data_IF_449384604947
#
_entry.id   IF_449384604947
#
_cell.length_a   1.000
_cell.length_b   1.000
_cell.length_c   1.000
_cell.angle_alpha   90.00
_cell.angle_beta   90.00
_cell.angle_gamma   90.00
#
_symmetry.space_group_name_H-M   'P 1'
#
loop_
_entity.id
_entity.type
_entity.pdbx_description
1 polymer ?
#
# COMPACT_ATOMS: atom_id res chain seq x y z
N UNK A 1 -6.09 21.94 26.76
CA UNK A 1 -7.21 20.69 26.17
C UNK A 1 -8.57 20.44 27.34
N UNK A 2 -9.13 21.03 26.92
CA UNK A 2 -10.53 20.97 27.77
C UNK A 2 -11.71 20.92 26.34
N UNK A 3 -12.79 20.28 27.01
CA UNK A 3 -14.17 20.38 26.72
C UNK A 3 -14.49 21.43 26.17
N UNK A 4 -15.08 21.66 25.18
CA UNK A 4 -15.61 23.40 25.51
C UNK A 4 -17.64 23.36 24.86
N UNK A 5 -17.86 22.15 24.12
CA UNK A 5 -19.32 21.89 23.61
C UNK A 5 -19.31 20.53 24.24
N UNK A 6 -20.75 20.20 24.53
CA UNK A 6 -21.54 19.03 24.89
C UNK A 6 -22.84 18.77 24.56
N UNK A 7 -23.43 18.26 23.74
CA UNK A 7 -25.08 18.33 23.16
C UNK A 7 -24.90 16.21 22.92
N UNK A 8 -26.10 15.99 24.13
CA UNK A 8 -26.32 14.41 23.52
C UNK A 8 -27.77 15.10 22.93
N UNK A 9 -27.83 14.35 21.31
CA UNK A 9 -28.95 14.20 20.49
C UNK A 9 -29.86 13.46 20.11
N UNK A 10 -29.31 11.97 20.17
CA UNK A 10 -29.93 10.63 19.77
C UNK A 10 -29.05 9.81 20.14
N UNK A 11 -30.20 8.81 20.62
CA UNK A 11 -29.99 7.84 21.13
C UNK A 11 -29.79 6.50 20.06
N UNK A 12 -29.04 5.94 19.71
CA UNK A 12 -28.71 5.34 18.53
C UNK A 12 -28.00 3.60 19.07
N UNK A 13 -28.72 2.48 18.70
CA UNK A 13 -28.84 1.07 19.24
C UNK A 13 -26.57 0.80 18.65
N UNK A 14 -26.12 0.56 19.75
CA UNK A 14 -25.05 -0.02 19.61
C UNK A 14 -24.21 -0.94 18.41
N UNK A 15 -23.64 -0.73 17.57
CA UNK A 15 -23.04 -2.03 16.43
C UNK A 15 -22.92 -3.47 17.43
N UNK A 16 -23.48 -4.72 17.28
CA UNK A 16 -22.62 -5.79 17.78
C UNK A 16 -21.64 -5.98 17.38
N UNK A 17 -20.55 -6.58 17.98
CA UNK A 17 -18.70 -6.92 18.02
C UNK A 17 -18.86 -8.02 17.26
N UNK A 18 -19.84 -8.98 17.62
CA UNK A 18 -19.89 -10.39 16.42
C UNK A 18 -19.40 -10.20 15.08
N UNK A 19 -18.49 -10.82 14.82
CA UNK A 19 -18.00 -10.91 13.59
C UNK A 19 -16.94 -9.65 13.08
N UNK A 20 -16.55 -8.93 14.06
CA UNK A 20 -16.01 -7.45 13.14
C UNK A 20 -14.69 -7.76 13.45
N UNK A 21 -14.07 -8.80 14.14
CA UNK A 21 -12.70 -8.92 14.20
C UNK A 21 -12.08 -9.45 12.90
N UNK A 22 -11.02 -8.27 12.50
CA UNK A 22 -10.43 -9.26 11.08
C UNK A 22 -8.87 -10.14 11.44
N UNK A 23 -8.22 -10.19 12.39
CA UNK A 23 -7.35 -11.01 13.25
C UNK A 23 -7.59 -12.35 12.92
N UNK A 24 -6.99 -13.45 12.03
CA UNK A 24 -7.23 -14.77 11.76
C UNK A 24 -7.16 -15.32 13.38
N UNK A 25 -6.50 -15.01 14.36
CA UNK A 25 -6.57 -15.73 15.23
C UNK A 25 -7.58 -15.56 16.30
N UNK A 26 -8.56 -14.32 15.97
CA UNK A 26 -9.68 -14.03 16.98
C UNK A 26 -10.93 -14.59 15.76
N UNK A 27 -10.88 -14.54 15.05
CA UNK A 27 -11.70 -15.42 14.18
C UNK A 27 -12.17 -16.87 14.12
N UNK A 28 -13.37 -17.45 14.39
CA UNK A 28 -14.08 -18.70 14.54
C UNK A 28 -14.18 -19.66 13.42
N UNK A 29 -13.99 -18.94 12.13
CA UNK A 29 -13.77 -19.89 10.86
C UNK A 29 -12.32 -20.14 11.15
N UNK A 30 -12.39 -21.82 10.50
CA UNK A 30 -10.94 -21.94 9.65
C UNK A 30 -10.99 -21.75 8.28
N UNK A 31 -10.60 -20.51 8.15
CA UNK A 31 -10.29 -20.64 6.03
C UNK A 31 -9.58 -21.63 5.74
N UNK A 32 -10.67 -21.66 4.49
CA UNK A 32 -10.04 -23.17 3.94
C UNK A 32 -8.78 -22.52 2.89
N UNK A 33 -7.48 -22.48 3.27
CA UNK A 33 -6.64 -21.76 2.48
C UNK A 33 -5.96 -22.67 1.61
N UNK A 34 -6.83 -22.65 0.00
CA UNK A 34 -6.37 -22.95 -0.99
C UNK A 34 -5.22 -23.13 -1.70
N UNK A 35 -4.83 -21.82 -1.55
CA UNK A 35 -3.75 -21.09 -2.13
C UNK A 35 -2.36 -21.72 -2.31
N UNK A 36 -2.36 -21.69 -3.64
CA UNK A 36 -0.59 -22.89 -3.41
C UNK A 36 0.17 -21.79 -3.06
N UNK A 37 1.51 -21.76 -2.65
CA UNK A 37 2.84 -21.14 -2.30
C UNK A 37 3.14 -21.00 -3.92
N UNK A 38 3.98 -19.51 -4.01
CA UNK A 38 4.47 -19.18 -4.87
C UNK A 38 5.70 -18.82 -4.08
N UNK A 39 6.98 -18.75 -4.95
CA UNK A 39 8.47 -18.31 -4.47
C UNK A 39 9.10 -17.48 -5.89
N UNK A 40 9.29 -16.16 -5.58
CA UNK A 40 10.17 -15.99 -6.96
C UNK A 40 11.62 -15.53 -6.12
N UNK A 41 12.81 -15.63 -6.74
CA UNK A 41 13.87 -15.69 -6.62
C UNK A 41 14.46 -15.31 -7.82
N UNK A 42 15.61 -14.18 -7.45
CA UNK A 42 16.63 -13.40 -8.35
C UNK A 42 17.72 -13.72 -7.90
N UNK A 43 18.03 -14.63 -8.71
CA UNK A 43 19.82 -16.04 -8.41
C UNK A 43 21.24 -14.99 -8.21
N UNK A 44 20.77 -13.89 -8.80
CA UNK A 44 21.93 -12.63 -9.12
C UNK A 44 21.76 -11.63 -8.06
N UNK A 45 20.82 -11.46 -7.72
CA UNK A 45 20.01 -10.24 -7.03
C UNK A 45 19.14 -9.38 -7.92
N UNK A 46 18.39 -8.66 -7.00
CA UNK A 46 18.05 -7.16 -8.27
C UNK A 46 18.40 -6.58 -8.84
N UNK A 47 17.93 -5.94 -9.96
CA UNK A 47 18.58 -5.71 -11.37
C UNK A 47 19.04 -4.04 -11.13
N UNK A 48 18.25 -3.25 -9.88
CA UNK A 48 18.40 -1.88 -9.60
C UNK A 48 19.40 -2.18 -8.79
N UNK A 49 19.69 -0.50 -8.73
CA UNK A 49 21.10 -0.15 -7.19
C UNK A 49 20.17 1.26 -6.96
N UNK A 50 20.30 1.56 -5.38
CA UNK A 50 19.53 2.78 -4.82
C UNK A 50 20.74 3.20 -4.02
N UNK A 51 21.45 4.65 -5.29
CA UNK A 51 22.06 5.76 -4.56
C UNK A 51 21.59 6.94 -4.13
N UNK A 52 21.92 7.53 -3.03
CA UNK A 52 21.00 8.30 -2.46
C UNK A 52 19.01 7.99 -3.03
N UNK A 53 18.67 9.21 -2.54
CA UNK A 53 17.15 9.23 -2.49
C UNK A 53 16.44 10.31 -3.86
N UNK A 54 16.63 10.57 -4.21
CA UNK A 54 15.74 11.77 -5.50
C UNK A 54 14.63 11.43 -5.66
N UNK A 55 13.41 11.91 -5.34
CA UNK A 55 11.96 11.96 -5.79
C UNK A 55 11.61 13.31 -6.78
N UNK A 56 10.82 13.22 -8.07
CA UNK A 56 10.54 14.48 -8.28
C UNK A 56 9.27 14.12 -8.69
N UNK A 57 8.31 14.20 -7.68
CA UNK A 57 6.73 14.21 -8.07
C UNK A 57 6.13 13.29 -6.84
N UNK A 58 5.12 14.00 -6.38
CA UNK A 58 4.21 13.48 -4.71
C UNK A 58 3.00 13.71 -4.83
N UNK A 59 2.30 13.20 -3.89
CA UNK A 59 1.35 12.99 -3.70
C UNK A 59 0.74 14.60 -2.69
N UNK A 60 0.53 15.88 -2.65
CA UNK A 60 0.55 16.77 -2.54
C UNK A 60 -0.57 17.13 -1.26
N UNK A 61 -1.49 16.12 -1.72
CA UNK A 61 -2.66 16.48 -0.58
C UNK A 61 -3.73 15.46 -0.92
N UNK A 62 -4.99 14.70 0.21
CA UNK A 62 -5.76 13.55 0.10
C UNK A 62 -7.37 14.84 0.76
N UNK A 63 -7.76 14.68 -0.06
CA UNK A 63 -9.19 14.92 0.28
C UNK A 63 -10.39 14.15 0.24
N UNK A 64 -10.90 13.47 1.90
CA UNK A 64 -11.98 12.71 1.70
C UNK A 64 -13.13 12.96 2.70
N UNK A 65 -13.91 13.40 1.72
CA UNK A 65 -15.35 14.25 1.98
C UNK A 65 -16.17 13.31 2.46
N UNK A 66 -16.96 12.99 3.47
CA UNK A 66 -18.36 12.40 3.91
C UNK A 66 -19.58 13.28 3.44
N UNK A 67 -20.41 12.37 3.33
CA UNK A 67 -21.63 12.66 2.44
C UNK A 67 -22.78 13.00 3.24
N UNK A 68 -22.80 12.87 4.55
CA UNK A 68 -23.98 12.81 5.58
C UNK A 68 -24.27 14.40 6.12
N UNK A 69 -25.02 15.02 5.76
CA UNK A 69 -25.31 16.12 5.96
C UNK A 69 -25.98 16.44 7.77
N UNK A 70 -25.91 15.02 8.14
CA UNK A 70 -26.30 15.14 9.60
C UNK A 70 -25.14 16.03 10.22
N UNK A 71 -25.57 16.46 11.70
CA UNK A 71 -24.94 17.24 12.29
C UNK A 71 -23.75 16.02 13.51
N UNK A 72 -23.72 15.25 12.92
CA UNK A 72 -23.07 13.93 13.25
C UNK A 72 -21.20 13.91 12.37
N UNK A 73 -21.59 14.02 11.18
CA UNK A 73 -20.79 13.78 9.91
C UNK A 73 -20.17 15.20 9.22
N UNK A 74 -21.51 16.10 9.43
CA UNK A 74 -21.34 17.38 7.53
C UNK A 74 -19.78 17.80 7.88
N UNK A 75 -19.22 18.08 9.17
CA UNK A 75 -17.53 18.58 9.25
C UNK A 75 -16.48 17.38 9.20
N UNK A 76 -16.87 15.94 8.90
CA UNK A 76 -16.17 15.45 8.30
C UNK A 76 -15.17 15.39 7.08
N UNK A 77 -14.44 16.11 6.49
CA UNK A 77 -13.63 16.20 5.05
C UNK A 77 -12.61 16.30 5.30
N UNK A 78 -11.70 15.30 5.42
CA UNK A 78 -10.38 15.45 6.17
C UNK A 78 -9.51 15.36 4.90
N UNK A 79 -8.44 16.26 4.98
CA UNK A 79 -7.14 16.52 4.39
C UNK A 79 -5.78 15.88 5.19
N UNK A 80 -5.96 14.65 4.48
CA UNK A 80 -5.58 13.66 5.32
C UNK A 80 -3.33 14.14 5.44
N UNK A 81 -3.05 14.61 4.34
CA UNK A 81 -1.80 15.54 4.50
C UNK A 81 -1.87 16.42 5.26
N UNK A 82 -2.42 17.15 5.18
CA UNK A 82 -2.30 18.28 5.69
C UNK A 82 -2.71 18.40 7.33
N UNK A 83 -3.82 17.81 7.61
CA UNK A 83 -4.12 17.88 8.78
C UNK A 83 -3.57 16.22 9.79
N UNK A 84 -3.05 15.45 9.42
CA UNK A 84 -2.49 14.00 9.94
C UNK A 84 -1.28 13.94 9.51
N UNK A 85 -0.57 14.41 8.86
CA UNK A 85 0.44 14.17 7.40
C UNK A 85 0.82 12.51 7.08
N UNK A 86 1.25 12.36 5.63
CA UNK A 86 0.71 11.53 5.03
C UNK A 86 2.20 10.46 5.43
N UNK A 87 3.12 11.10 5.47
CA UNK A 87 4.38 10.17 6.34
C UNK A 87 4.62 9.96 7.57
N UNK A 88 3.80 11.04 8.27
CA UNK A 88 3.84 10.77 9.80
C UNK A 88 3.16 9.57 10.21
N UNK A 89 1.82 9.15 9.29
CA UNK A 89 0.62 8.25 9.39
C UNK A 89 1.70 7.15 8.48
N UNK A 90 2.82 6.73 8.31
CA UNK A 90 2.69 5.44 7.34
C UNK A 90 3.25 4.70 8.86
N UNK A 91 3.24 3.27 8.04
CA UNK A 91 3.51 1.58 9.01
C UNK A 91 4.33 0.77 8.50
N UNK A 92 4.97 0.29 9.29
CA UNK A 92 5.97 -0.69 8.97
C UNK A 92 5.40 -1.74 7.71
N UNK A 93 5.74 -1.89 6.21
CA UNK A 93 5.43 -2.73 5.62
C UNK A 93 5.98 -3.92 6.14
N UNK A 94 4.37 -5.29 6.15
CA UNK A 94 5.27 -6.74 6.49
C UNK A 94 5.59 -7.43 5.19
N UNK A 95 6.77 -8.25 5.55
CA UNK A 95 7.70 -8.69 4.60
C UNK A 95 6.29 -10.04 4.10
N UNK A 96 6.62 -10.44 2.93
CA UNK A 96 5.69 -11.36 2.49
C UNK A 96 4.31 -11.09 1.84
N UNK A 97 3.95 -9.87 2.68
CA UNK A 97 2.56 -9.63 3.20
C UNK A 97 2.67 -8.37 1.87
N UNK A 98 2.76 -7.26 2.59
CA UNK A 98 2.74 -6.20 1.88
C UNK A 98 3.68 -5.69 0.52
N UNK A 99 4.90 -6.35 0.59
CA UNK A 99 6.26 -6.56 -0.42
C UNK A 99 6.76 -8.04 -0.81
N UNK A 100 7.11 -8.22 -1.73
CA UNK A 100 7.38 -9.64 -2.27
C UNK A 100 9.01 -9.81 -1.52
N UNK A 101 9.31 -11.04 -1.50
CA UNK A 101 10.50 -12.20 -1.00
C UNK A 101 11.12 -10.92 -1.76
N UNK A 102 11.58 -10.63 -2.71
CA UNK A 102 12.54 -9.90 -3.69
C UNK A 102 12.43 -8.42 -3.65
N UNK A 103 11.71 -8.06 -2.64
CA UNK A 103 11.73 -6.47 -2.16
C UNK A 103 13.14 -5.94 -1.28
N UNK A 104 13.46 -4.90 -1.19
CA UNK A 104 14.08 -4.00 -0.47
C UNK A 104 13.66 -2.99 0.19
N UNK A 105 13.92 -3.34 1.50
CA UNK A 105 13.27 -1.96 2.53
C UNK A 105 14.47 -1.14 2.66
N UNK A 106 13.38 0.25 2.59
CA UNK A 106 14.16 1.21 3.56
C UNK A 106 12.98 2.01 4.91
N UNK A 107 14.08 2.31 5.32
CA UNK A 107 13.74 3.12 6.86
C UNK A 107 13.16 4.75 6.48
N UNK A 108 12.30 5.33 7.33
CA UNK A 108 11.81 6.70 7.35
C UNK A 108 12.49 6.99 9.13
N UNK A 109 12.51 8.09 8.95
CA UNK A 109 13.07 8.97 9.91
C UNK A 109 11.69 10.24 9.96
N UNK A 110 11.36 10.49 11.01
CA UNK A 110 9.59 11.83 11.28
C UNK A 110 10.64 12.60 12.37
N UNK A 111 9.78 13.20 12.78
CA UNK A 111 10.36 14.17 13.97
C UNK A 111 8.79 14.13 15.37
N UNK A 112 9.19 13.83 16.25
CA UNK A 112 8.04 13.62 17.20
C UNK A 112 8.02 15.11 17.59
N UNK A 113 6.67 15.34 18.67
CA UNK A 113 6.06 16.48 18.92
C UNK A 113 6.86 17.83 20.16
N UNK A 114 8.05 16.49 20.62
CA UNK A 114 8.86 16.81 21.06
C UNK A 114 10.16 17.40 20.64
N UNK A 115 10.00 16.94 19.09
CA UNK A 115 11.25 17.48 17.96
C UNK A 115 12.61 16.04 18.10
N UNK A 116 11.86 15.15 18.53
CA UNK A 116 13.19 14.08 18.76
C UNK A 116 13.21 13.45 17.67
N UNK A 117 13.99 12.81 16.68
CA UNK A 117 13.75 11.96 15.69
C UNK A 117 13.39 10.21 15.89
N UNK A 118 12.15 10.73 14.89
CA UNK A 118 11.32 8.77 15.43
C UNK A 118 11.88 8.03 14.12
N UNK A 119 12.08 6.62 14.44
CA UNK A 119 12.61 6.04 13.44
C UNK A 119 11.10 5.21 12.97
N UNK A 120 10.88 5.18 11.95
CA UNK A 120 9.43 3.86 11.52
C UNK A 120 10.28 2.65 10.28
N UNK A 121 10.64 1.74 10.75
CA UNK A 121 11.13 0.68 9.84
C UNK A 121 10.35 0.58 8.66
N UNK A 122 11.02 -0.06 7.58
CA UNK A 122 10.31 -0.64 6.76
C UNK A 122 8.97 0.63 6.14
N UNK A 123 8.85 1.47 5.82
CA UNK A 123 8.51 2.64 5.56
C UNK A 123 7.82 2.52 3.86
N UNK A 124 9.30 2.47 3.29
CA UNK A 124 9.48 1.74 1.52
C UNK A 124 9.66 0.64 1.37
N UNK A 125 9.14 0.02 0.32
CA UNK A 125 9.62 -1.41 -0.42
C UNK A 125 10.18 -1.00 -2.09
N UNK A 126 11.42 -1.52 -2.50
CA UNK A 126 11.33 -1.44 -4.37
C UNK A 126 11.70 -2.69 -4.60
N UNK A 127 10.72 -3.14 -5.41
CA UNK A 127 11.00 -4.33 -6.12
C UNK A 127 11.04 -4.53 -7.18
N UNK A 128 11.59 -4.92 -8.28
CA UNK A 128 10.86 -5.56 -9.79
C UNK A 128 9.80 -6.65 -9.65
N UNK A 129 8.83 -6.41 -10.09
CA UNK A 129 7.59 -6.67 -10.77
C UNK A 129 8.00 -7.78 -11.72
N UNK A 130 7.76 -9.21 -11.62
CA UNK A 130 7.50 -10.27 -13.02
C UNK A 130 6.43 -10.91 -13.06
N UNK A 131 5.46 -9.75 -13.33
CA UNK A 131 3.80 -10.40 -13.40
C UNK A 131 3.66 -11.66 -14.97
N UNK A 132 4.38 -11.69 -15.66
CA UNK A 132 4.55 -11.86 -17.05
C UNK A 132 4.41 -10.92 -17.98
N UNK A 133 4.81 -9.72 -17.52
CA UNK A 133 3.47 -8.93 -18.43
C UNK A 133 4.67 -9.03 -19.72
N UNK A 134 3.94 -8.84 -20.82
CA UNK A 134 4.54 -8.39 -22.53
C UNK A 134 4.78 -6.88 -22.82
N UNK A 135 5.88 -6.49 -22.57
CA UNK A 135 6.47 -5.46 -23.06
C UNK A 135 6.39 -5.07 -24.70
N UNK A 136 6.30 -6.11 -25.40
CA UNK A 136 5.60 -6.19 -26.73
C UNK A 136 5.72 -7.70 -27.41
N UNK A 137 4.75 -8.19 -28.39
CA UNK A 137 5.03 -9.34 -29.26
C UNK A 137 4.40 -8.92 -30.80
N UNK A 138 5.32 -9.11 -31.31
CA UNK A 138 4.43 -9.49 -32.77
C UNK A 138 5.09 -10.53 -33.61
N UNK A 139 3.74 -11.03 -34.59
CA UNK A 139 4.01 -12.54 -35.23
C UNK A 139 3.48 -11.80 -36.13
N UNK A 140 4.75 -12.07 -37.81
CA UNK A 140 4.47 -12.37 -38.34
C UNK A 140 4.31 -13.55 -39.40
N UNK A 141 3.27 -13.70 -40.20
CA UNK A 141 2.98 -14.73 -41.02
C UNK A 141 2.55 -14.84 -42.27
N UNK A 142 2.68 -13.71 -42.89
CA UNK A 142 2.88 -13.48 -44.29
C UNK A 142 3.89 -13.39 -45.37
N UNK A 143 4.85 -13.78 -44.29
CA UNK A 143 6.27 -14.05 -45.60
C UNK A 143 6.14 -15.34 -45.79
N UNK A 144 6.20 -15.45 -47.33
CA UNK A 144 6.17 -16.75 -47.72
C UNK A 144 6.94 -17.72 -47.61
N UNK A 145 7.39 -18.72 -46.77
CA UNK A 145 8.03 -19.58 -46.44
C UNK A 145 8.43 -19.66 -44.69
N UNK A 146 8.36 -18.10 -44.14
CA UNK A 146 8.66 -18.06 -42.85
C UNK A 146 8.23 -17.47 -41.97
N UNK A 147 7.55 -17.68 -40.77
CA UNK A 147 7.07 -17.64 -39.71
C UNK A 147 7.78 -16.90 -38.73
N UNK A 148 7.55 -15.61 -38.43
CA UNK A 148 8.65 -14.63 -37.71
C UNK A 148 7.70 -14.49 -36.60
N UNK A 149 7.95 -15.21 -35.04
CA UNK A 149 7.60 -14.94 -33.88
C UNK A 149 8.55 -14.16 -32.98
N UNK A 150 8.03 -13.16 -32.59
CA UNK A 150 9.07 -12.17 -31.56
C UNK A 150 8.12 -11.59 -30.30
N UNK A 151 8.74 -12.24 -29.19
CA UNK A 151 8.04 -11.49 -27.78
C UNK A 151 9.33 -11.00 -27.01
N UNK A 152 8.57 -9.61 -26.34
CA UNK A 152 9.80 -9.60 -24.96
C UNK A 152 8.71 -9.47 -23.52
N UNK A 153 9.27 -10.09 -22.71
CA UNK A 153 8.81 -9.61 -21.34
C UNK A 153 9.23 -8.41 -21.03
N UNK A 154 8.23 -7.52 -20.46
CA UNK A 154 8.39 -6.95 -19.53
C UNK A 154 8.49 -6.51 -18.08
N UNK A 155 9.58 -5.96 -17.10
CA UNK A 155 9.50 -5.77 -15.98
C UNK A 155 9.39 -4.25 -15.48
N UNK A 156 8.68 -3.92 -14.34
CA UNK A 156 8.60 -2.65 -13.92
C UNK A 156 9.34 -2.69 -12.65
N UNK A 157 9.76 -1.56 -12.15
CA UNK A 157 10.04 -1.17 -11.00
C UNK A 157 9.11 -0.81 -10.03
N UNK A 158 8.97 -1.14 -9.02
CA UNK A 158 7.34 -0.74 -7.59
C UNK A 158 8.49 -0.34 -6.93
#
# INVERSE_FOLDING_TARGET
>A
MKIIGYRDRVVVPVPKADGTDYRETAQKSTFDNHLKSIMILQPDGPSFTVEGHTVRGFISELFVPYMDLTEEWYYRTFLDAGEYGFGQSAVPLQPLRDCPENAMFLDGYFTAQDGTPAKISNVFCLFERYAGDIMWRHTEAALPGDVVTEVRPDVSLV
#
